data_IF_143781690349
#
_entry.id   IF_143781690349
#
_cell.length_a   1.000
_cell.length_b   1.000
_cell.length_c   1.000
_cell.angle_alpha   90.00
_cell.angle_beta   90.00
_cell.angle_gamma   90.00
#
_symmetry.space_group_name_H-M   'P 1'
#
loop_
_entity.id
_entity.type
_entity.pdbx_description
1 polymer ?
#
# COMPACT_ATOMS: atom_id res chain seq x y z
N UNK A 1 7.53 4.43 -26.41
CA UNK A 1 8.59 3.10 -25.76
C UNK A 1 9.55 3.97 -24.16
N UNK A 2 8.95 3.09 -23.38
CA UNK A 2 9.47 3.47 -22.24
C UNK A 2 10.95 3.60 -21.78
N UNK A 3 11.55 2.69 -22.71
CA UNK A 3 13.09 2.58 -22.31
C UNK A 3 13.99 3.93 -23.10
N UNK A 4 12.97 4.62 -24.13
CA UNK A 4 13.22 5.69 -24.78
C UNK A 4 13.09 7.06 -23.29
N UNK A 5 12.00 7.04 -23.03
CA UNK A 5 11.60 8.05 -22.27
C UNK A 5 12.50 7.79 -20.80
N UNK A 6 13.12 6.86 -20.29
CA UNK A 6 13.79 6.69 -19.12
C UNK A 6 15.30 7.33 -19.76
N UNK A 7 15.53 7.01 -20.87
CA UNK A 7 16.97 7.87 -21.30
C UNK A 7 16.64 9.28 -21.66
N UNK A 8 15.80 9.59 -22.10
CA UNK A 8 15.78 11.22 -22.17
C UNK A 8 15.92 11.50 -20.90
N UNK A 9 14.98 10.99 -19.70
CA UNK A 9 14.89 12.12 -18.42
C UNK A 9 16.71 11.62 -17.46
N UNK A 10 17.26 10.83 -18.20
CA UNK A 10 18.46 10.42 -17.09
C UNK A 10 19.58 10.78 -18.30
N UNK A 11 19.45 11.58 -19.54
CA UNK A 11 20.22 11.94 -19.77
C UNK A 11 21.60 13.28 -19.57
N UNK A 12 22.42 12.49 -19.57
CA UNK A 12 23.32 13.61 -19.09
C UNK A 12 23.52 13.12 -17.19
N UNK A 13 22.85 12.67 -16.68
CA UNK A 13 22.72 12.44 -15.27
C UNK A 13 23.59 10.68 -14.68
N UNK A 14 24.55 11.27 -14.20
CA UNK A 14 25.50 10.03 -13.75
C UNK A 14 25.19 9.67 -12.45
N UNK A 15 24.15 10.73 -11.58
CA UNK A 15 23.94 10.05 -9.96
C UNK A 15 22.78 10.88 -9.87
N UNK A 16 21.93 9.98 -9.26
CA UNK A 16 20.75 10.81 -8.80
C UNK A 16 21.02 11.01 -6.63
N UNK A 17 21.36 12.61 -6.54
CA UNK A 17 21.77 12.39 -5.22
C UNK A 17 20.28 12.88 -4.41
N UNK A 18 20.11 11.96 -3.47
CA UNK A 18 19.16 11.98 -2.63
C UNK A 18 18.98 12.73 -1.40
N UNK A 19 20.41 12.76 -1.41
CA UNK A 19 20.65 13.73 0.01
C UNK A 19 20.21 14.71 0.23
N UNK A 20 18.92 15.18 0.08
CA UNK A 20 18.30 16.10 0.98
C UNK A 20 18.15 16.36 2.16
N UNK A 21 17.64 17.75 2.42
CA UNK A 21 17.18 18.12 4.09
C UNK A 21 16.64 16.91 4.47
N UNK A 22 15.57 16.25 3.87
CA UNK A 22 14.25 15.46 3.72
C UNK A 22 14.63 14.14 3.92
N UNK A 23 13.61 13.06 4.08
CA UNK A 23 13.96 11.93 4.26
C UNK A 23 13.11 10.70 3.14
N UNK A 24 13.47 10.46 2.71
CA UNK A 24 12.49 10.30 1.25
C UNK A 24 11.48 8.88 1.30
N UNK A 25 10.13 8.48 1.23
CA UNK A 25 9.26 7.73 0.97
C UNK A 25 10.17 7.17 -0.30
N UNK A 26 9.45 5.47 -0.58
CA UNK A 26 9.22 4.69 -1.49
C UNK A 26 8.41 4.44 -2.34
N UNK A 27 8.84 4.09 -3.69
CA UNK A 27 7.21 4.44 -4.67
C UNK A 27 6.90 2.90 -4.70
N UNK A 28 5.36 2.69 -5.19
CA UNK A 28 5.25 1.40 -5.84
C UNK A 28 4.98 1.82 -7.27
N UNK A 29 5.08 1.28 -8.27
CA UNK A 29 5.51 0.96 -9.86
C UNK A 29 4.65 0.09 -10.23
N UNK A 30 3.33 0.52 -10.39
CA UNK A 30 2.29 -0.61 -10.64
C UNK A 30 1.35 -0.71 -12.02
N UNK A 31 1.26 0.65 -12.59
CA UNK A 31 0.92 0.70 -13.99
C UNK A 31 1.64 0.01 -15.12
N UNK A 32 0.75 -0.28 -16.20
CA UNK A 32 1.35 -0.43 -17.60
C UNK A 32 2.26 0.02 -18.22
N UNK A 33 2.37 1.44 -18.31
CA UNK A 33 3.14 2.60 -18.44
C UNK A 33 3.45 3.36 -17.48
N UNK A 34 4.04 3.27 -16.52
CA UNK A 34 4.70 3.63 -15.57
C UNK A 34 6.28 2.61 -15.31
N UNK A 35 7.79 3.99 -14.60
CA UNK A 35 8.51 2.76 -14.94
C UNK A 35 9.15 3.53 -13.88
N UNK A 36 10.16 2.66 -13.61
CA UNK A 36 11.58 3.01 -12.22
C UNK A 36 12.16 4.26 -12.76
N UNK A 37 12.94 5.33 -12.31
CA UNK A 37 14.09 6.19 -12.61
C UNK A 37 15.31 5.60 -11.77
N UNK A 38 14.87 5.70 -10.51
CA UNK A 38 15.98 5.11 -9.28
C UNK A 38 15.79 4.45 -8.60
N UNK A 39 16.56 3.08 -8.67
CA UNK A 39 15.98 1.79 -7.52
C UNK A 39 17.77 2.04 -6.54
N UNK A 40 17.76 1.30 -5.56
CA UNK A 40 18.27 0.86 -4.54
C UNK A 40 18.74 -0.73 -4.96
N UNK A 41 19.60 -1.05 -3.87
CA UNK A 41 20.23 -2.29 -4.38
C UNK A 41 18.66 -3.48 -3.59
N UNK A 42 18.05 -2.65 -3.12
CA UNK A 42 17.22 -3.62 -2.51
C UNK A 42 15.45 -3.56 -3.32
N UNK A 43 15.85 -2.95 -4.63
CA UNK A 43 14.95 -2.33 -5.09
C UNK A 43 13.57 -1.44 -4.99
N UNK A 44 14.16 -0.85 -3.54
CA UNK A 44 13.32 0.60 -3.27
C UNK A 44 13.11 1.77 -4.59
N UNK A 45 12.10 2.05 -5.25
CA UNK A 45 12.14 2.94 -5.74
C UNK A 45 11.88 4.02 -5.05
N UNK A 46 12.58 5.74 -6.17
CA UNK A 46 12.56 6.93 -5.24
C UNK A 46 12.28 7.37 -6.38
N UNK A 47 12.18 7.60 -7.33
CA UNK A 47 12.06 8.58 -8.53
C UNK A 47 11.38 7.22 -9.42
N UNK A 48 10.19 8.13 -10.35
CA UNK A 48 9.79 7.03 -10.94
C UNK A 48 9.03 8.15 -12.19
N UNK A 49 8.50 8.11 -13.58
CA UNK A 49 7.84 8.31 -14.59
C UNK A 49 6.76 7.50 -14.91
N UNK A 50 5.39 8.16 -15.44
CA UNK A 50 4.28 7.34 -16.31
C UNK A 50 3.96 8.02 -17.19
N UNK A 51 3.37 7.52 -18.19
CA UNK A 51 2.40 7.97 -19.58
C UNK A 51 1.06 7.74 -18.87
N UNK A 52 -0.18 8.66 -18.74
CA UNK A 52 -1.46 8.59 -19.07
C UNK A 52 -2.02 9.75 -20.06
N UNK A 53 -2.87 9.11 -20.83
CA UNK A 53 -3.72 9.59 -21.54
C UNK A 53 -2.72 10.07 -22.67
N UNK A 54 -3.02 11.31 -22.76
CA UNK A 54 -1.91 12.28 -23.74
C UNK A 54 -1.02 12.72 -23.09
N UNK A 55 -1.01 12.53 -21.76
CA UNK A 55 0.30 13.79 -20.89
C UNK A 55 1.25 12.12 -20.45
N UNK A 56 2.28 13.11 -19.40
CA UNK A 56 3.14 12.56 -18.70
C UNK A 56 3.36 12.80 -17.22
N UNK A 57 3.89 11.84 -16.37
CA UNK A 57 4.23 12.14 -14.89
C UNK A 57 5.36 11.61 -14.64
N UNK A 58 5.94 12.59 -13.89
CA UNK A 58 7.34 12.25 -12.92
C UNK A 58 6.79 12.53 -11.02
N UNK A 59 7.58 11.80 -10.81
CA UNK A 59 7.08 11.69 -8.89
C UNK A 59 8.70 11.50 -8.43
N UNK A 60 8.55 12.29 -7.64
CA UNK A 60 9.64 12.32 -6.49
C UNK A 60 8.98 12.03 -5.15
N UNK A 61 10.00 11.14 -4.21
CA UNK A 61 9.60 10.72 -3.11
C UNK A 61 9.80 11.73 -1.89
N UNK A 62 10.33 12.57 -2.20
CA UNK A 62 10.24 13.86 -1.42
C UNK A 62 10.07 15.18 -2.08
N UNK A 63 9.66 16.49 -1.34
CA UNK A 63 9.86 17.73 -2.41
C UNK A 63 10.72 18.70 -1.99
N UNK A 64 11.77 18.34 -1.41
CA UNK A 64 12.82 19.14 -1.25
C UNK A 64 13.81 18.48 -2.92
N UNK A 65 13.75 16.99 -2.89
CA UNK A 65 13.73 16.60 -4.37
C UNK A 65 14.18 17.28 -5.55
N UNK A 66 12.76 18.44 -5.66
CA UNK A 66 12.17 18.49 -6.85
C UNK A 66 12.69 20.23 -6.86
N UNK A 67 13.81 20.81 -5.95
CA UNK A 67 14.54 21.83 -6.22
C UNK A 67 16.17 21.87 -5.47
N UNK A 68 16.13 20.58 -5.46
CA UNK A 68 17.87 20.31 -4.98
C UNK A 68 19.03 20.60 -6.49
N UNK A 69 19.60 21.43 -6.19
CA UNK A 69 20.79 21.70 -6.86
C UNK A 69 21.51 20.12 -7.53
N UNK A 70 21.79 19.37 -6.76
CA UNK A 70 22.62 18.29 -7.34
C UNK A 70 21.11 17.42 -8.09
N UNK A 71 20.18 17.49 -8.19
CA UNK A 71 19.49 16.77 -9.46
C UNK A 71 18.61 17.65 -9.85
N UNK A 72 19.84 19.21 -10.63
CA UNK A 72 18.88 20.27 -11.53
C UNK A 72 18.93 19.73 -12.95
N UNK A 73 19.86 18.61 -13.17
CA UNK A 73 19.67 18.22 -14.71
C UNK A 73 19.22 17.03 -15.06
N UNK A 74 18.35 15.87 -13.99
CA UNK A 74 17.52 15.10 -13.85
C UNK A 74 15.85 15.74 -14.36
N UNK A 75 16.67 17.49 -13.13
CA UNK A 75 14.64 18.03 -13.00
C UNK A 75 14.26 19.30 -14.43
N UNK A 76 15.83 19.38 -14.87
CA UNK A 76 15.17 20.02 -16.30
C UNK A 76 15.12 19.21 -17.40
N UNK A 77 15.39 18.05 -17.51
CA UNK A 77 15.17 16.72 -18.33
C UNK A 77 13.87 16.52 -18.18
N UNK A 78 13.32 16.40 -16.60
CA UNK A 78 11.57 16.05 -16.20
C UNK A 78 10.97 17.13 -17.21
N UNK A 79 11.20 18.21 -16.53
CA UNK A 79 10.64 19.46 -17.04
C UNK A 79 10.47 19.40 -18.96
N UNK A 80 11.33 18.90 -19.29
CA UNK A 80 11.00 19.35 -20.87
C UNK A 80 10.35 18.26 -21.71
N UNK A 81 10.68 16.72 -20.45
CA UNK A 81 10.13 15.74 -20.60
C UNK A 81 8.54 15.91 -20.91
N UNK A 82 8.14 16.68 -19.98
CA UNK A 82 6.68 16.58 -19.43
C UNK A 82 6.14 17.74 -20.18
N UNK A 83 6.72 18.79 -20.26
CA UNK A 83 6.15 19.55 -21.40
C UNK A 83 5.84 19.09 -23.08
N UNK A 84 6.92 17.95 -23.33
CA UNK A 84 6.84 17.38 -24.55
C UNK A 84 6.58 18.14 -25.89
N UNK A 85 7.59 19.04 -25.85
CA UNK A 85 7.87 20.30 -26.77
C UNK A 85 6.63 21.52 -27.10
N UNK A 86 5.42 21.64 -26.23
CA UNK A 86 4.82 22.78 -26.47
C UNK A 86 5.24 24.01 -25.95
N UNK A 87 6.49 23.89 -25.07
CA UNK A 87 6.86 24.78 -25.56
C UNK A 87 6.17 26.19 -24.54
N UNK A 88 5.26 25.60 -23.72
CA UNK A 88 4.19 25.99 -22.78
C UNK A 88 4.59 26.55 -21.21
N UNK A 89 3.79 27.42 -20.37
CA UNK A 89 4.18 27.94 -19.14
C UNK A 89 4.47 26.84 -18.11
N UNK A 90 5.25 26.39 -17.20
CA UNK A 90 5.64 25.47 -15.96
C UNK A 90 5.13 26.40 -15.14
N UNK A 91 3.76 26.00 -14.42
CA UNK A 91 3.19 26.51 -13.27
C UNK A 91 3.81 25.79 -12.20
N UNK A 92 3.84 26.31 -10.94
CA UNK A 92 4.95 25.65 -9.98
C UNK A 92 3.50 26.38 -8.42
N UNK A 93 3.39 25.33 -7.53
CA UNK A 93 3.10 25.55 -6.29
C UNK A 93 3.50 26.26 -5.30
N UNK A 94 3.08 27.30 -4.91
CA UNK A 94 3.93 28.36 -3.94
C UNK A 94 4.86 27.53 -2.90
N UNK A 95 4.11 26.33 -2.41
CA UNK A 95 5.56 25.25 -1.56
C UNK A 95 6.61 24.68 -2.26
N UNK A 96 6.50 25.21 -3.66
CA UNK A 96 7.86 24.41 -4.40
C UNK A 96 8.84 25.81 -5.26
N UNK A 97 8.37 26.89 -4.89
CA UNK A 97 8.84 28.33 -5.33
C UNK A 97 9.86 28.16 -5.60
N UNK A 98 10.95 27.80 -4.65
CA UNK A 98 12.40 27.44 -5.23
C UNK A 98 12.57 26.48 -6.23
N UNK A 99 11.55 25.80 -7.04
CA UNK A 99 11.87 25.78 -8.13
C UNK A 99 12.22 26.59 -9.77
N UNK A 100 11.16 27.13 -9.45
CA UNK A 100 11.43 28.69 -10.06
C UNK A 100 12.59 29.32 -10.48
N UNK A 101 13.20 29.09 -9.32
CA UNK A 101 15.11 29.81 -9.34
C UNK A 101 15.87 29.18 -10.40
N UNK A 102 15.49 27.22 -10.14
CA UNK A 102 16.12 26.73 -10.87
C UNK A 102 16.31 26.48 -12.53
N UNK A 103 15.02 26.71 -12.71
CA UNK A 103 14.42 26.79 -13.88
C UNK A 103 14.42 28.06 -14.91
N UNK A 104 14.76 29.04 -13.76
CA UNK A 104 15.20 30.55 -14.81
C UNK A 104 16.75 30.42 -14.89
N UNK A 105 17.39 29.88 -14.29
CA UNK A 105 19.09 29.62 -14.75
C UNK A 105 19.36 28.94 -15.77
N UNK A 106 17.61 27.75 -16.37
CA UNK A 106 18.27 27.20 -17.90
C UNK A 106 16.77 27.97 -18.97
N UNK A 107 16.44 29.10 -18.40
CA UNK A 107 15.41 29.85 -19.69
C UNK A 107 14.06 29.22 -19.69
N UNK A 108 13.99 28.29 -18.82
CA UNK A 108 12.71 27.73 -18.60
C UNK A 108 11.27 28.51 -18.34
N UNK A 109 10.75 29.27 -18.78
CA UNK A 109 9.47 29.72 -18.80
C UNK A 109 8.52 29.19 -17.57
N UNK A 110 8.74 29.73 -16.23
CA UNK A 110 8.09 29.15 -15.19
C UNK A 110 7.16 30.31 -14.54
N UNK A 111 6.05 30.22 -13.84
CA UNK A 111 5.81 31.17 -12.55
C UNK A 111 4.85 30.26 -11.47
N UNK A 112 5.21 31.06 -10.13
CA UNK A 112 4.27 30.36 -9.62
C UNK A 112 3.16 30.40 -9.31
N UNK A 113 2.19 29.87 -9.67
CA UNK A 113 0.50 29.51 -9.62
C UNK A 113 -0.17 27.95 -9.06
N UNK A 114 -1.49 28.25 -9.40
CA UNK A 114 -2.23 27.02 -8.85
C UNK A 114 -2.55 26.97 -10.55
N UNK A 115 -2.77 25.56 -10.64
CA UNK A 115 -3.51 24.83 -11.92
C UNK A 115 -4.21 25.41 -12.66
N UNK A 116 -3.96 26.39 -13.73
CA UNK A 116 -4.74 27.48 -14.60
C UNK A 116 -4.84 27.01 -16.23
N UNK A 117 -5.21 27.41 -16.83
CA UNK A 117 -5.16 27.35 -18.40
C UNK A 117 -4.10 28.30 -18.82
N UNK A 118 -3.18 27.36 -19.54
CA UNK A 118 -2.09 27.85 -20.59
C UNK A 118 -0.80 27.37 -20.00
N UNK A 119 -1.41 26.60 -18.68
CA UNK A 119 0.27 25.85 -18.39
C UNK A 119 0.60 24.52 -19.66
N UNK A 120 1.49 24.26 -19.54
CA UNK A 120 1.93 23.18 -20.06
C UNK A 120 2.47 21.88 -19.09
N UNK A 121 3.23 22.61 -18.08
CA UNK A 121 4.05 21.47 -16.87
C UNK A 121 3.27 22.47 -15.52
N UNK A 122 2.58 21.40 -14.63
CA UNK A 122 2.14 22.03 -13.68
C UNK A 122 2.75 20.77 -12.11
N UNK A 123 3.88 21.23 -11.09
CA UNK A 123 4.66 21.53 -10.42
C UNK A 123 4.35 21.33 -9.11
N UNK A 124 3.60 20.47 -8.83
CA UNK A 124 3.25 20.57 -6.98
C UNK A 124 3.78 19.45 -6.35
N UNK A 125 2.97 19.81 -4.54
CA UNK A 125 3.48 19.19 -3.84
C UNK A 125 2.53 17.99 -3.64
N UNK A 126 2.89 16.50 -3.39
CA UNK A 126 1.46 15.60 -2.78
C UNK A 126 1.13 15.40 -1.37
N UNK A 127 0.90 16.55 -1.19
CA UNK A 127 0.25 16.93 0.23
C UNK A 127 -0.68 17.51 0.11
N UNK A 128 -1.85 17.25 -0.90
CA UNK A 128 -2.77 17.74 -0.70
C UNK A 128 -3.84 17.06 -2.20
N UNK A 129 -5.08 16.95 -2.00
CA UNK A 129 -6.13 15.91 -3.13
C UNK A 129 -7.02 17.20 -3.54
N UNK A 130 -6.87 18.41 -3.05
CA UNK A 130 -8.05 19.38 -3.32
C UNK A 130 -8.06 19.22 -4.94
N UNK A 131 -7.16 19.59 -5.98
CA UNK A 131 -7.30 19.60 -7.66
C UNK A 131 -7.16 18.20 -7.79
N UNK A 132 -7.49 17.46 -7.57
CA UNK A 132 -6.89 16.16 -7.97
C UNK A 132 -7.92 15.57 -9.51
N UNK A 133 -9.12 15.83 -9.43
CA UNK A 133 -10.18 15.63 -10.51
C UNK A 133 -9.58 16.18 -11.65
N UNK A 134 -9.13 17.52 -10.98
CA UNK A 134 -8.22 18.93 -12.59
C UNK A 134 -6.87 18.31 -12.84
N UNK A 135 -6.21 17.87 -11.85
CA UNK A 135 -4.95 17.16 -12.09
C UNK A 135 -5.03 16.06 -13.09
N UNK A 136 -5.92 15.44 -12.89
CA UNK A 136 -6.19 14.25 -13.66
C UNK A 136 -6.88 13.98 -15.14
N UNK A 137 -7.58 15.41 -15.04
CA UNK A 137 -8.15 16.03 -16.73
C UNK A 137 -7.15 16.61 -17.42
N UNK A 138 -6.36 17.48 -16.62
CA UNK A 138 -4.85 18.34 -17.10
C UNK A 138 -4.01 16.70 -18.08
N UNK A 139 -3.57 15.93 -17.06
CA UNK A 139 -2.55 14.42 -17.73
C UNK A 139 -3.35 14.12 -18.73
N UNK A 140 -4.55 13.66 -18.36
CA UNK A 140 -5.12 12.69 -19.55
C UNK A 140 -5.30 13.62 -20.88
N UNK A 141 -5.48 14.95 -21.00
CA UNK A 141 -5.81 15.59 -21.93
C UNK A 141 -4.06 15.98 -23.00
N UNK A 142 -2.86 15.90 -22.07
CA UNK A 142 -1.59 16.28 -22.43
C UNK A 142 -1.09 16.55 -21.81
N UNK A 143 -1.29 17.43 -20.37
CA UNK A 143 -0.14 18.15 -19.54
C UNK A 143 0.60 17.47 -18.63
N UNK A 144 1.99 17.76 -18.73
CA UNK A 144 2.91 17.30 -17.77
C UNK A 144 2.55 17.30 -16.37
N UNK A 145 2.82 16.69 -14.93
CA UNK A 145 2.38 16.60 -14.05
C UNK A 145 4.22 16.25 -13.11
N UNK A 146 4.55 17.21 -12.75
CA UNK A 146 6.12 17.01 -11.70
C UNK A 146 5.50 17.35 -10.45
N UNK A 147 5.82 16.12 -9.30
CA UNK A 147 4.93 15.99 -8.44
C UNK A 147 5.70 15.46 -7.05
N UNK A 148 6.09 15.79 -6.17
CA UNK A 148 7.21 15.76 -4.77
C UNK A 148 6.46 15.55 -3.50
N UNK A 149 7.15 14.51 -2.43
CA UNK A 149 6.48 14.78 -1.49
C UNK A 149 6.74 13.20 -0.87
N UNK A 150 6.24 13.47 0.59
CA UNK A 150 6.42 12.15 1.20
C UNK A 150 5.11 11.30 2.18
N UNK A 151 5.32 9.75 2.30
CA UNK A 151 4.05 9.74 2.85
C UNK A 151 4.32 8.86 4.16
N UNK A 152 5.64 8.89 4.26
CA UNK A 152 6.07 7.99 5.81
C UNK A 152 5.47 9.08 7.19
N UNK A 153 5.44 10.51 6.50
CA UNK A 153 5.43 11.06 8.11
C UNK A 153 3.85 11.04 8.27
N UNK A 154 3.13 10.99 7.47
CA UNK A 154 1.44 11.15 7.12
C UNK A 154 1.35 9.56 7.93
N UNK A 155 1.83 8.82 7.49
CA UNK A 155 1.93 7.22 7.81
C UNK A 155 2.00 6.95 9.50
N UNK A 156 2.80 7.51 9.67
CA UNK A 156 3.34 7.54 11.49
C UNK A 156 2.42 8.73 12.42
N UNK A 157 1.58 9.65 11.58
CA UNK A 157 0.02 9.87 12.21
C UNK A 157 -1.17 9.74 11.90
N UNK A 158 -0.93 8.82 11.34
CA UNK A 158 -2.61 7.62 10.88
C UNK A 158 -2.00 6.40 10.89
N UNK A 159 -1.19 5.61 12.20
CA UNK A 159 -1.57 4.69 12.35
C UNK A 159 -2.52 3.64 12.35
N UNK A 160 -2.43 2.48 12.12
CA UNK A 160 -3.47 1.30 11.33
C UNK A 160 -3.67 1.65 9.49
N UNK A 161 -3.57 3.15 9.29
CA UNK A 161 -4.04 3.41 8.17
C UNK A 161 -3.46 3.25 6.76
N UNK A 162 -3.86 2.66 5.53
CA UNK A 162 -2.86 2.15 4.62
C UNK A 162 -2.20 3.54 3.84
N UNK A 163 -1.01 4.17 3.39
CA UNK A 163 -0.62 5.17 2.85
C UNK A 163 -0.85 5.41 1.90
N UNK A 164 -0.88 3.65 1.15
CA UNK A 164 -1.57 3.77 -0.50
C UNK A 164 -2.96 4.04 -0.73
N UNK A 165 -3.59 3.94 0.16
CA UNK A 165 -5.10 4.47 -0.17
C UNK A 165 -5.42 5.92 0.40
N UNK A 166 -4.61 6.24 1.39
CA UNK A 166 -5.45 7.01 1.80
C UNK A 166 -4.83 8.44 1.84
N UNK A 167 -2.74 8.65 2.00
CA UNK A 167 -2.93 9.70 1.70
C UNK A 167 -3.53 10.73 0.45
N UNK A 168 -3.25 12.00 0.65
CA UNK A 168 -3.72 12.76 -0.23
C UNK A 168 -3.07 12.91 -1.52
N UNK A 169 -1.95 12.47 -1.50
CA UNK A 169 -0.77 12.48 -2.89
C UNK A 169 -1.63 11.08 -3.57
N UNK A 170 -1.74 10.08 -2.99
CA UNK A 170 -1.93 8.53 -3.49
C UNK A 170 -3.64 8.55 -4.38
N UNK A 171 -4.52 9.58 -4.06
CA UNK A 171 -5.59 9.90 -4.69
C UNK A 171 -5.68 10.46 -6.00
N UNK A 172 -3.96 11.29 -6.37
CA UNK A 172 -3.74 11.70 -7.71
C UNK A 172 -3.26 10.68 -8.30
N UNK A 173 -2.08 9.95 -7.55
CA UNK A 173 -1.13 9.26 -8.14
C UNK A 173 -1.43 7.64 -8.51
N UNK A 174 -2.30 7.52 -7.45
CA UNK A 174 -2.57 6.17 -7.94
C UNK A 174 -3.36 6.03 -9.47
N UNK A 175 -4.04 6.57 -9.88
CA UNK A 175 -4.80 6.68 -11.35
C UNK A 175 -3.43 6.41 -12.59
N UNK A 176 -2.39 7.46 -12.57
CA UNK A 176 -1.05 6.83 -13.16
C UNK A 176 -0.43 6.06 -13.34
N UNK A 177 -0.91 4.75 -11.93
CA UNK A 177 -0.07 3.87 -12.12
C UNK A 177 1.11 3.78 -10.97
N UNK A 178 1.20 5.00 -10.42
CA UNK A 178 2.48 5.08 -9.06
C UNK A 178 1.75 5.85 -8.02
N UNK A 179 2.49 5.06 -6.67
CA UNK A 179 1.54 5.23 -5.71
C UNK A 179 2.98 5.34 -4.40
N UNK A 180 3.08 6.31 -3.32
CA UNK A 180 4.02 6.95 -2.56
C UNK A 180 3.75 6.07 -1.45
N UNK A 181 4.83 5.56 -0.74
CA UNK A 181 4.74 4.11 0.32
C UNK A 181 4.97 5.00 1.65
N UNK A 182 3.98 4.66 2.82
CA UNK A 182 4.35 5.24 3.93
C UNK A 182 5.43 4.38 4.66
N UNK A 183 6.86 4.36 3.78
CA UNK A 183 7.37 3.24 4.24
C UNK A 183 8.44 4.28 3.81
N UNK A 184 10.04 5.16 4.68
CA UNK A 184 10.83 5.46 4.75
C UNK A 184 11.96 4.83 3.76
N UNK A 185 12.35 5.17 2.59
CA UNK A 185 13.71 4.88 2.37
C UNK A 185 14.83 5.75 3.18
N UNK A 186 16.03 5.25 2.47
CA UNK A 186 17.19 6.08 2.60
C UNK A 186 17.93 6.76 1.96
N UNK A 187 17.99 8.16 2.55
CA UNK A 187 18.14 9.18 1.75
C UNK A 187 19.81 8.52 1.03
N UNK A 188 20.14 8.81 -0.18
CA UNK A 188 21.43 8.08 -0.60
C UNK A 188 21.58 8.84 -2.07
N UNK A 189 22.98 9.03 -2.03
CA UNK A 189 23.64 8.50 -4.26
C UNK A 189 23.22 7.35 -4.30
N UNK A 190 22.40 7.07 -5.24
CA UNK A 190 22.13 6.40 -6.03
C UNK A 190 22.21 6.47 -7.87
N UNK A 191 22.96 5.40 -8.60
CA UNK A 191 22.58 5.26 -10.08
C UNK A 191 21.52 5.65 -10.48
N UNK A 192 21.55 6.17 -11.74
CA UNK A 192 20.41 6.05 -12.87
C UNK A 192 20.03 4.61 -12.63
N UNK A 193 18.67 4.66 -13.72
CA UNK A 193 18.44 3.25 -13.59
C UNK A 193 18.86 2.92 -15.29
N UNK A 194 19.88 2.01 -14.79
CA UNK A 194 20.34 2.31 -16.75
C UNK A 194 19.68 1.12 -17.39
N UNK A 195 20.41 0.42 -18.94
CA UNK A 195 19.75 0.04 -19.78
C UNK A 195 19.74 -1.77 -19.30
N UNK A 196 18.67 -1.98 -19.83
CA UNK A 196 18.39 -3.33 -18.98
C UNK A 196 16.97 -3.78 -18.64
N UNK A 197 16.89 -4.99 -17.83
CA UNK A 197 15.88 -5.12 -17.17
C UNK A 197 16.18 -4.89 -15.53
N UNK A 198 14.84 -4.74 -15.07
CA UNK A 198 14.62 -3.50 -14.00
C UNK A 198 13.75 -4.22 -13.38
N UNK A 199 13.45 -3.92 -11.82
CA UNK A 199 12.71 -4.39 -11.18
C UNK A 199 11.32 -3.59 -11.31
N UNK A 200 9.98 -4.17 -11.84
CA UNK A 200 8.70 -3.24 -11.53
C UNK A 200 7.34 -4.14 -11.06
N UNK A 201 6.78 -3.72 -10.89
CA UNK A 201 5.87 -4.79 -10.03
C UNK A 201 5.18 -5.74 -10.93
N UNK A 202 4.47 -5.17 -11.56
CA UNK A 202 3.83 -5.76 -12.97
C UNK A 202 4.86 -7.07 -13.53
N UNK A 203 5.89 -6.37 -13.86
CA UNK A 203 6.44 -7.51 -14.43
C UNK A 203 7.60 -8.63 -13.50
N UNK A 204 7.31 -8.72 -12.36
CA UNK A 204 8.03 -9.11 -10.74
C UNK A 204 6.75 -10.49 -11.19
N UNK A 205 5.74 -9.66 -10.88
CA UNK A 205 4.27 -10.06 -10.67
C UNK A 205 4.04 -11.71 -12.14
N UNK A 206 4.38 -11.01 -13.50
CA UNK A 206 4.27 -12.16 -14.43
C UNK A 206 5.34 -13.17 -14.03
N UNK A 207 6.57 -12.81 -14.30
CA UNK A 207 7.36 -14.06 -13.54
C UNK A 207 7.22 -15.09 -12.76
N UNK A 208 6.38 -14.59 -11.46
CA UNK A 208 6.07 -15.33 -10.34
C UNK A 208 4.92 -16.28 -11.10
N UNK A 209 4.28 -15.65 -11.62
CA UNK A 209 2.76 -16.67 -11.69
C UNK A 209 3.67 -17.41 -12.85
N UNK A 210 4.46 -17.14 -14.04
CA UNK A 210 4.69 -18.10 -15.30
C UNK A 210 5.73 -18.88 -14.49
N UNK A 211 6.39 -19.22 -13.32
CA UNK A 211 7.65 -19.50 -12.78
C UNK A 211 6.74 -20.52 -12.12
N UNK A 212 6.03 -21.42 -12.33
CA UNK A 212 4.98 -22.31 -11.07
C UNK A 212 5.88 -23.29 -10.72
N UNK A 213 6.19 -24.43 -11.36
CA UNK A 213 7.07 -25.38 -11.08
C UNK A 213 8.13 -25.90 -11.75
N UNK A 214 9.45 -24.57 -11.52
CA UNK A 214 10.33 -24.06 -11.56
C UNK A 214 11.07 -24.15 -10.50
N UNK A 215 12.27 -23.95 -10.71
CA UNK A 215 13.39 -23.33 -9.43
C UNK A 215 13.20 -21.89 -9.66
N UNK A 216 13.23 -20.63 -8.60
CA UNK A 216 13.04 -19.51 -8.92
C UNK A 216 14.67 -19.41 -9.52
N UNK A 217 14.70 -18.64 -10.98
CA UNK A 217 15.74 -18.21 -11.67
C UNK A 217 15.71 -16.55 -11.40
N UNK A 218 16.80 -15.78 -11.52
CA UNK A 218 17.13 -14.22 -11.37
C UNK A 218 16.23 -14.00 -13.05
N UNK A 219 15.64 -12.74 -12.65
CA UNK A 219 15.92 -11.71 -12.13
C UNK A 219 14.92 -11.62 -10.26
N UNK A 220 13.61 -12.96 -10.92
CA UNK A 220 12.41 -13.10 -9.76
C UNK A 220 13.30 -13.50 -8.34
N UNK A 221 14.24 -14.12 -8.46
CA UNK A 221 14.84 -14.82 -6.90
C UNK A 221 15.27 -13.67 -6.13
N UNK A 222 16.01 -12.76 -6.70
CA UNK A 222 16.49 -11.35 -6.45
C UNK A 222 15.10 -10.32 -6.01
N UNK A 223 14.37 -10.44 -6.23
CA UNK A 223 12.84 -9.47 -6.57
C UNK A 223 11.79 -10.07 -5.72
N UNK A 224 12.09 -11.17 -5.07
CA UNK A 224 10.92 -11.86 -4.50
C UNK A 224 10.35 -10.88 -3.13
N UNK A 225 11.23 -10.15 -2.09
CA UNK A 225 11.39 -9.51 -0.94
C UNK A 225 10.67 -8.23 -1.17
N UNK A 226 10.80 -7.99 -2.50
CA UNK A 226 10.11 -6.33 -3.02
C UNK A 226 8.92 -6.68 -3.46
N UNK A 227 8.88 -7.61 -4.15
CA UNK A 227 7.50 -8.13 -4.84
C UNK A 227 6.24 -8.99 -3.64
N UNK A 228 7.03 -8.82 -2.54
CA UNK A 228 6.13 -9.35 -1.25
C UNK A 228 5.78 -7.99 -0.76
N UNK A 229 6.21 -6.92 -0.59
CA UNK A 229 6.06 -5.79 -0.26
C UNK A 229 4.78 -5.26 -0.65
N UNK A 230 5.53 -5.34 -2.43
CA UNK A 230 4.33 -4.32 -3.77
C UNK A 230 2.81 -4.87 -3.42
N UNK A 231 2.96 -6.40 -3.35
CA UNK A 231 1.74 -6.91 -3.50
C UNK A 231 1.05 -6.80 -2.20
N UNK A 232 1.21 -6.27 -1.33
CA UNK A 232 0.36 -5.95 0.15
C UNK A 232 0.00 -4.47 -0.03
N UNK A 233 1.25 -4.02 -0.59
CA UNK A 233 0.77 -2.31 -0.66
C UNK A 233 -0.26 -2.08 -1.89
N UNK A 234 -0.42 -3.02 -3.09
CA UNK A 234 -0.99 -3.07 -4.13
C UNK A 234 -2.70 -3.85 -3.56
N UNK A 235 -2.94 -4.30 -3.01
CA UNK A 235 -4.14 -4.87 -2.42
C UNK A 235 -4.55 -3.83 -1.73
N UNK A 236 -4.04 -2.67 -0.92
CA UNK A 236 -4.48 -1.95 -0.01
C UNK A 236 -5.14 -0.61 -0.98
N UNK A 237 -5.21 -0.68 -2.58
CA UNK A 237 -5.17 0.41 -3.67
C UNK A 237 -6.51 0.48 -3.13
N UNK A 238 -7.33 1.34 -3.20
CA UNK A 238 -8.74 1.56 -3.13
C UNK A 238 -9.46 1.02 -4.71
N UNK A 239 -10.35 0.14 -4.64
CA UNK A 239 -10.62 -0.56 -6.01
C UNK A 239 -11.62 -0.25 -6.83
N UNK A 240 -12.34 0.98 -6.55
CA UNK A 240 -13.67 1.80 -6.45
C UNK A 240 -13.45 1.47 -8.01
N UNK A 241 -14.29 0.77 -8.54
CA UNK A 241 -14.56 0.81 -10.12
C UNK A 241 -12.88 0.32 -11.12
N UNK A 242 -11.99 -0.15 -10.87
CA UNK A 242 -10.67 0.16 -11.83
C UNK A 242 -11.22 -1.31 -12.28
N UNK A 243 -10.87 -1.31 -13.31
CA UNK A 243 -10.84 -3.21 -14.10
C UNK A 243 -9.80 -3.83 -14.18
N UNK A 244 -8.55 -2.51 -14.05
CA UNK A 244 -7.08 -2.35 -13.63
C UNK A 244 -6.56 -3.22 -12.48
N UNK A 245 -7.19 -2.99 -11.62
CA UNK A 245 -7.22 -2.90 -10.29
C UNK A 245 -7.76 -4.56 -9.95
N UNK A 246 -8.91 -4.48 -9.90
CA UNK A 246 -10.20 -5.82 -9.82
C UNK A 246 -9.20 -6.88 -10.73
N UNK A 247 -8.66 -7.07 -11.89
CA UNK A 247 -7.90 -8.00 -12.49
C UNK A 247 -7.14 -8.10 -11.95
N UNK A 248 -6.04 -7.98 -11.34
CA UNK A 248 -4.88 -8.23 -10.30
C UNK A 248 -4.92 -9.14 -9.03
N UNK A 249 -5.90 -8.37 -8.48
CA UNK A 249 -6.73 -8.65 -7.36
C UNK A 249 -7.03 -10.58 -7.52
N UNK A 250 -8.13 -10.54 -8.57
CA UNK A 250 -8.42 -11.73 -9.17
C UNK A 250 -7.46 -12.82 -9.71
N UNK A 251 -6.04 -12.05 -10.33
CA UNK A 251 -5.08 -13.25 -10.76
C UNK A 251 -4.22 -13.47 -9.31
N UNK A 252 -4.18 -12.73 -8.03
CA UNK A 252 -3.27 -12.97 -7.04
C UNK A 252 -4.49 -14.24 -6.19
N UNK A 253 -5.64 -13.89 -6.28
CA UNK A 253 -7.19 -14.46 -5.65
C UNK A 253 -6.78 -16.37 -6.34
N UNK A 254 -6.50 -16.25 -7.74
CA UNK A 254 -6.34 -17.19 -9.01
C UNK A 254 -5.34 -18.48 -8.50
N UNK A 255 -4.21 -17.20 -8.43
CA UNK A 255 -2.78 -17.76 -7.84
C UNK A 255 -2.58 -18.95 -6.49
N UNK A 256 -3.16 -18.25 -5.39
CA UNK A 256 -3.56 -18.85 -4.53
C UNK A 256 -4.00 -19.76 -4.24
N UNK A 257 -5.62 -19.56 -5.06
CA UNK A 257 -6.44 -21.29 -5.34
C UNK A 257 -6.04 -22.48 -6.32
N UNK A 258 -4.70 -22.32 -7.24
CA UNK A 258 -4.52 -22.92 -7.89
C UNK A 258 -2.74 -23.80 -6.98
N UNK A 259 -2.37 -22.80 -6.38
CA UNK A 259 -1.30 -23.36 -5.12
C UNK A 259 -1.25 -23.64 -4.30
N UNK A 260 -2.67 -23.67 -3.57
CA UNK A 260 -3.31 -23.64 -2.05
C UNK A 260 -2.20 -22.59 -1.37
N UNK A 261 -2.38 -22.52 -0.03
CA UNK A 261 -2.08 -22.04 0.92
C UNK A 261 -0.62 -22.57 1.46
N UNK A 262 0.36 -22.30 1.41
CA UNK A 262 1.59 -23.27 2.27
C UNK A 262 1.13 -23.36 3.46
N UNK A 263 1.62 -24.89 4.30
CA UNK A 263 1.50 -24.94 5.39
C UNK A 263 3.09 -25.04 6.02
N UNK A 264 2.85 -24.26 6.97
CA UNK A 264 4.12 -23.72 7.56
C UNK A 264 3.80 -24.08 9.30
N UNK A 265 4.95 -24.68 9.94
CA UNK A 265 4.89 -24.81 11.39
C UNK A 265 6.52 -25.04 11.24
N UNK A 266 7.01 -25.51 12.95
CA UNK A 266 8.15 -25.48 13.49
C UNK A 266 8.73 -26.74 12.53
N UNK A 267 7.88 -27.65 12.48
CA UNK A 267 8.06 -28.78 11.67
C UNK A 267 8.87 -28.97 9.91
N UNK A 268 7.94 -27.83 9.40
CA UNK A 268 7.78 -27.23 8.37
C UNK A 268 8.45 -25.60 8.02
N UNK A 269 8.86 -25.50 8.49
CA UNK A 269 9.79 -23.70 8.27
C UNK A 269 9.88 -23.35 7.25
N UNK A 270 9.25 -22.36 6.67
CA UNK A 270 9.24 -21.50 4.95
C UNK A 270 10.28 -20.45 5.08
N UNK A 271 11.63 -20.56 4.35
CA UNK A 271 12.28 -19.51 3.86
C UNK A 271 11.64 -18.22 3.49
N UNK A 272 12.10 -16.79 4.41
CA UNK A 272 11.32 -15.59 3.68
C UNK A 272 11.73 -15.10 2.33
N UNK A 273 12.79 -15.36 1.54
CA UNK A 273 13.02 -15.59 0.37
C UNK A 273 12.21 -16.52 -0.41
N UNK A 274 11.48 -17.02 -0.55
CA UNK A 274 10.90 -18.02 -0.94
C UNK A 274 9.67 -18.19 -2.04
N UNK A 275 8.81 -18.99 -3.01
CA UNK A 275 7.80 -18.67 -3.28
C UNK A 275 6.69 -19.05 -2.14
N UNK A 276 6.81 -19.58 -1.08
CA UNK A 276 5.71 -20.48 -0.11
C UNK A 276 6.02 -18.95 1.02
N UNK A 277 6.98 -18.46 1.28
CA UNK A 277 6.53 -17.00 1.73
C UNK A 277 6.01 -16.12 1.20
N UNK A 278 5.71 -15.88 -0.28
CA UNK A 278 5.60 -14.87 -1.07
C UNK A 278 3.73 -14.87 -0.73
N UNK A 279 3.66 -16.50 -1.12
CA UNK A 279 2.27 -16.93 -1.08
C UNK A 279 1.60 -16.74 0.00
N UNK A 280 2.14 -16.89 1.56
CA UNK A 280 1.51 -17.04 3.06
C UNK A 280 1.18 -15.09 2.89
N UNK A 281 2.05 -14.33 2.33
CA UNK A 281 1.89 -12.28 2.61
C UNK A 281 0.55 -12.27 1.25
N UNK A 282 0.63 -12.74 -0.04
CA UNK A 282 -0.69 -12.56 -0.52
C UNK A 282 -2.08 -13.05 0.33
N UNK A 283 -1.84 -14.28 0.41
CA UNK A 283 -3.11 -14.93 1.42
C UNK A 283 -3.43 -13.46 2.63
N UNK A 284 -2.29 -13.36 3.44
CA UNK A 284 -2.74 -12.43 4.45
C UNK A 284 -3.58 -11.08 4.18
N UNK A 285 -2.66 -10.61 3.28
CA UNK A 285 -3.25 -9.17 2.53
C UNK A 285 -4.38 -9.16 1.85
N UNK A 286 -4.20 -10.65 1.13
CA UNK A 286 -5.96 -10.78 0.29
C UNK A 286 -7.01 -10.54 1.20
N UNK A 287 -7.01 -11.29 2.20
CA UNK A 287 -8.12 -11.75 3.30
C UNK A 287 -8.13 -10.41 4.34
N UNK A 288 -6.90 -9.83 4.23
CA UNK A 288 -7.18 -8.43 5.05
C UNK A 288 -8.13 -7.53 4.22
N UNK A 289 -8.25 -7.44 2.75
CA UNK A 289 -8.71 -6.69 1.98
C UNK A 289 -10.07 -6.89 1.55
N UNK A 290 -9.84 -8.10 1.67
CA UNK A 290 -11.63 -9.04 1.13
C UNK A 290 -12.62 -9.24 2.46
N UNK A 291 -13.91 -8.53 1.91
CA UNK A 291 -15.39 -9.43 2.92
C UNK A 291 -15.24 -10.44 3.85
N UNK A 292 -14.90 -11.59 2.43
CA UNK A 292 -15.01 -13.18 3.08
C UNK A 292 -13.34 -13.69 2.44
N UNK A 293 -13.30 -14.26 3.30
CA UNK A 293 -12.07 -15.09 3.25
C UNK A 293 -12.26 -16.83 2.99
N UNK A 294 -13.43 -17.09 2.73
CA UNK A 294 -13.81 -18.28 2.09
C UNK A 294 -13.57 -19.31 1.19
N UNK A 295 -13.39 -18.12 0.36
CA UNK A 295 -13.08 -18.35 -1.75
C UNK A 295 -10.90 -18.79 -1.23
N UNK A 296 -10.41 -18.63 -0.33
CA UNK A 296 -9.08 -18.33 -0.23
C UNK A 296 -8.68 -20.14 -0.25
N UNK A 297 -9.49 -20.51 1.26
CA UNK A 297 -9.63 -21.59 2.03
C UNK A 297 -9.99 -22.98 1.07
N UNK A 298 -10.97 -22.53 0.21
CA UNK A 298 -11.43 -24.12 -0.52
C UNK A 298 -12.09 -24.91 0.90
N UNK A 299 -12.34 -24.96 2.12
CA UNK A 299 -13.26 -25.58 3.17
C UNK A 299 -14.47 -25.27 3.10
N UNK A 300 -15.51 -26.41 3.21
CA UNK A 300 -16.87 -26.45 3.10
C UNK A 300 -16.98 -25.80 5.08
N UNK A 301 -17.73 -25.13 4.95
CA UNK A 301 -18.61 -24.68 6.27
C UNK A 301 -19.10 -25.43 7.18
N UNK A 302 -19.06 -27.14 7.40
CA UNK A 302 -19.45 -27.67 7.56
C UNK A 302 -18.91 -27.65 9.51
N UNK A 303 -19.84 -27.52 10.07
CA UNK A 303 -20.09 -27.32 11.66
C UNK A 303 -19.56 -25.87 12.05
N UNK A 304 -20.28 -25.13 11.81
CA UNK A 304 -20.44 -23.35 11.83
C UNK A 304 -22.00 -23.33 12.85
N UNK A 305 -21.68 -22.87 14.11
CA UNK A 305 -23.19 -22.94 14.64
C UNK A 305 -23.73 -21.89 13.78
N UNK A 306 -24.97 -22.14 12.96
CA UNK A 306 -26.02 -21.07 12.49
C UNK A 306 -26.58 -20.12 13.35
N UNK A 307 -26.47 -19.89 14.72
CA UNK A 307 -27.54 -19.31 15.53
C UNK A 307 -26.91 -18.55 15.83
N UNK A 308 -26.84 -17.16 15.99
CA UNK A 308 -26.42 -16.02 17.26
C UNK A 308 -26.05 -16.14 18.10
N UNK A 309 -24.78 -15.59 19.10
CA UNK A 309 -24.76 -15.85 20.63
C UNK A 309 -24.28 -14.11 21.18
N UNK A 310 -25.49 -14.06 21.66
CA UNK A 310 -24.95 -12.75 22.70
C UNK A 310 -24.34 -13.32 23.62
N UNK A 311 -23.26 -12.28 23.67
CA UNK A 311 -22.44 -12.17 24.74
C UNK A 311 -22.15 -11.07 25.37
N UNK A 312 -22.45 -10.79 27.30
CA UNK A 312 -22.35 -9.46 27.89
C UNK A 312 -20.95 -9.19 28.12
N UNK A 313 -20.26 -8.32 27.16
CA UNK A 313 -19.01 -7.90 27.38
C UNK A 313 -18.32 -6.11 28.53
N UNK A 314 -17.85 -6.40 29.49
CA UNK A 314 -17.88 -5.15 30.13
C UNK A 314 -16.98 -4.17 29.64
N UNK A 315 -17.35 -3.35 28.53
CA UNK A 315 -16.70 -2.35 28.34
C UNK A 315 -15.88 -0.85 29.06
N UNK A 316 -16.22 -1.09 30.51
CA UNK A 316 -15.81 -0.27 31.44
C UNK A 316 -14.21 -0.93 31.65
N UNK A 317 -12.98 0.00 31.21
CA UNK A 317 -11.91 -0.24 31.35
C UNK A 317 -10.92 1.17 31.63
N UNK A 318 -10.55 1.36 33.28
CA UNK A 318 -10.14 2.90 33.64
C UNK A 318 -8.71 2.43 33.34
N UNK A 319 -8.09 1.07 33.47
CA UNK A 319 -6.75 1.17 32.91
C UNK A 319 -5.94 1.36 31.48
N UNK A 320 -4.89 0.56 31.17
CA UNK A 320 -4.83 0.55 29.49
C UNK A 320 -5.48 -0.17 28.88
N UNK A 321 -5.63 -0.27 27.56
CA UNK A 321 -6.12 -0.82 26.86
C UNK A 321 -6.41 -2.71 27.37
N UNK A 322 -7.43 -3.44 27.16
CA UNK A 322 -7.85 -4.63 27.54
C UNK A 322 -8.25 -5.31 26.31
N UNK A 323 -8.15 -6.64 26.52
CA UNK A 323 -8.93 -7.52 26.17
C UNK A 323 -10.27 -8.44 26.67
N UNK A 324 -11.33 -8.36 26.19
CA UNK A 324 -12.85 -8.88 26.62
C UNK A 324 -12.69 -10.31 26.03
N UNK A 325 -12.84 -11.68 26.40
CA UNK A 325 -13.04 -12.69 25.87
C UNK A 325 -14.55 -12.99 25.47
N UNK A 326 -14.84 -13.19 24.49
CA UNK A 326 -15.96 -13.38 24.24
C UNK A 326 -16.63 -14.98 24.35
N UNK A 327 -15.56 -15.83 24.64
CA UNK A 327 -16.06 -17.53 24.68
C UNK A 327 -16.26 -18.02 23.62
N UNK A 328 -15.89 -17.44 22.40
CA UNK A 328 -16.19 -17.72 21.20
C UNK A 328 -15.02 -18.18 20.06
N UNK A 329 -14.94 -18.51 19.19
CA UNK A 329 -14.01 -18.95 18.41
C UNK A 329 -14.38 -19.04 16.70
N UNK A 330 -13.82 -18.33 16.02
CA UNK A 330 -14.25 -17.99 14.31
C UNK A 330 -13.48 -19.26 13.57
N UNK A 331 -13.97 -20.40 13.33
CA UNK A 331 -13.18 -21.28 12.33
C UNK A 331 -12.39 -20.57 11.22
N UNK A 332 -11.59 -21.51 10.82
CA UNK A 332 -10.51 -20.60 9.77
C UNK A 332 -11.22 -20.45 8.66
N UNK A 333 -11.21 -19.23 8.18
CA UNK A 333 -11.27 -18.92 6.66
C UNK A 333 -12.75 -18.55 6.85
N UNK A 334 -13.32 -18.38 7.84
CA UNK A 334 -15.11 -17.93 7.98
C UNK A 334 -15.12 -16.77 8.30
N UNK A 335 -15.95 -16.02 7.95
CA UNK A 335 -16.68 -14.30 8.25
C UNK A 335 -17.85 -14.95 9.60
N UNK A 336 -17.50 -14.13 10.82
CA UNK A 336 -18.30 -13.22 11.76
C UNK A 336 -18.73 -12.04 11.29
N UNK A 337 -20.38 -12.04 11.83
CA UNK A 337 -21.19 -10.96 11.47
C UNK A 337 -21.13 -10.65 13.23
N UNK A 338 -21.06 -9.33 13.63
CA UNK A 338 -20.68 -8.59 14.69
C UNK A 338 -22.05 -7.57 15.22
N UNK A 339 -22.59 -7.90 15.74
CA UNK A 339 -23.77 -6.95 15.79
C UNK A 339 -23.61 -6.36 16.86
N UNK A 340 -23.53 -4.42 17.45
CA UNK A 340 -23.33 -3.89 18.79
C UNK A 340 -24.51 -2.96 18.67
N UNK A 341 -24.50 -2.82 19.82
CA UNK A 341 -25.37 -1.39 20.65
C UNK A 341 -24.70 -0.30 19.77
N UNK A 342 -26.10 0.79 19.53
CA UNK A 342 -24.91 2.22 19.01
C UNK A 342 -24.04 3.09 19.78
N UNK A 343 -24.95 2.76 20.98
CA UNK A 343 -23.50 3.02 21.92
C UNK A 343 -22.07 2.53 21.41
N UNK A 344 -21.24 1.37 21.18
CA UNK A 344 -20.15 1.35 20.65
C UNK A 344 -19.59 1.23 20.02
N UNK A 345 -20.39 1.90 18.54
CA UNK A 345 -19.96 2.48 17.61
C UNK A 345 -19.06 4.02 17.53
N UNK A 346 -18.14 3.73 16.80
CA UNK A 346 -17.33 4.81 16.85
C UNK A 346 -16.53 5.06 18.51
N UNK A 347 -17.30 4.29 19.51
CA UNK A 347 -16.42 4.64 20.94
C UNK A 347 -14.89 4.36 20.92
N UNK A 348 -14.06 3.53 19.90
CA UNK A 348 -12.68 3.13 19.87
C UNK A 348 -12.88 1.72 20.39
N UNK A 349 -13.02 0.97 20.62
CA UNK A 349 -13.66 -0.50 20.47
C UNK A 349 -13.40 -1.13 19.24
N UNK A 350 -12.47 -2.07 19.14
CA UNK A 350 -12.41 -3.16 18.35
C UNK A 350 -12.59 -4.31 18.71
N UNK A 351 -13.12 -5.29 17.18
CA UNK A 351 -13.04 -6.21 17.29
C UNK A 351 -11.36 -7.57 17.01
N UNK A 352 -11.31 -8.50 17.73
CA UNK A 352 -10.03 -9.38 17.12
C UNK A 352 -10.45 -10.68 17.07
N UNK A 353 -9.67 -10.94 15.98
CA UNK A 353 -9.98 -12.80 15.94
C UNK A 353 -8.63 -13.01 16.18
N UNK A 354 -8.16 -14.14 17.24
CA UNK A 354 -6.84 -14.42 17.11
C UNK A 354 -5.93 -13.89 18.61
N UNK A 355 -5.39 -14.60 19.27
CA UNK A 355 -4.64 -14.48 20.34
C UNK A 355 -3.36 -13.45 20.48
N UNK A 356 -2.67 -14.01 19.29
CA UNK A 356 -1.21 -13.47 19.04
C UNK A 356 -1.33 -11.64 18.45
N UNK A 357 0.17 -10.88 18.89
CA UNK A 357 -0.13 -9.96 18.35
C UNK A 357 1.12 -9.64 18.00
N UNK A 358 2.29 -10.43 17.70
CA UNK A 358 3.67 -10.04 16.66
C UNK A 358 3.18 -10.83 15.72
N UNK A 359 4.36 -9.96 14.73
CA UNK A 359 4.26 -9.88 12.97
C UNK A 359 5.94 -10.43 12.66
N UNK A 360 5.99 -11.74 12.45
CA UNK A 360 7.05 -12.32 11.31
C UNK A 360 7.06 -11.97 10.86
N UNK A 361 6.56 -10.89 9.61
CA UNK A 361 6.80 -10.45 8.34
C UNK A 361 8.38 -10.45 7.86
N UNK A 362 8.88 -10.16 9.12
CA UNK A 362 10.57 -9.62 9.17
C UNK A 362 11.49 -10.08 9.88
N UNK A 363 10.85 -11.90 9.68
CA UNK A 363 11.64 -12.98 10.26
C UNK A 363 12.75 -13.62 8.84
N UNK A 364 13.41 -14.30 9.26
CA UNK A 364 14.93 -14.54 8.52
C UNK A 364 14.32 -16.19 7.79
N UNK A 365 12.91 -16.86 8.73
CA UNK A 365 12.31 -18.20 8.37
C UNK A 365 11.10 -18.01 9.22
N UNK A 366 10.31 -18.64 8.95
CA UNK A 366 8.97 -18.57 9.21
C UNK A 366 8.41 -19.99 9.80
N UNK A 367 8.01 -19.75 10.93
CA UNK A 367 8.15 -21.77 11.67
C UNK A 367 6.18 -21.48 12.42
N UNK A 368 5.32 -20.39 11.95
CA UNK A 368 3.90 -20.12 11.54
C UNK A 368 4.06 -19.18 10.34
N UNK A 369 2.36 -19.23 9.93
CA UNK A 369 2.12 -18.00 9.26
C UNK A 369 2.48 -16.86 10.33
N UNK A 370 2.77 -15.57 9.42
CA UNK A 370 3.80 -14.88 10.09
C UNK A 370 2.73 -13.63 10.56
N UNK A 371 1.29 -13.69 10.56
CA UNK A 371 0.43 -12.62 10.94
C UNK A 371 -1.13 -13.69 10.75
N UNK A 372 -1.37 -13.94 12.49
CA UNK A 372 -2.26 -14.94 12.64
C UNK A 372 -3.23 -14.14 13.47
N UNK A 373 -3.60 -13.17 13.28
CA UNK A 373 -4.98 -11.53 13.74
C UNK A 373 -5.10 -11.34 12.89
N UNK A 374 -6.47 -10.81 13.01
CA UNK A 374 -7.25 -9.87 12.69
C UNK A 374 -7.70 -8.66 13.37
N UNK A 375 -7.97 -7.44 13.24
CA UNK A 375 -8.21 -6.60 14.10
C UNK A 375 -8.92 -5.64 12.63
N UNK A 376 -10.26 -5.23 13.02
CA UNK A 376 -11.12 -4.00 12.92
C UNK A 376 -11.81 -3.22 13.88
N UNK A 377 -11.97 -1.70 14.17
CA UNK A 377 -13.04 -1.26 14.49
C UNK A 377 -14.32 -1.34 14.21
N UNK A 378 -15.24 -0.96 15.59
CA UNK A 378 -16.47 -1.25 15.46
C UNK A 378 -16.94 0.29 14.85
N UNK A 379 -17.26 -0.14 13.38
CA UNK A 379 -17.59 1.55 12.82
C UNK A 379 -19.16 1.47 12.13
N UNK A 380 -19.71 0.29 12.66
CA UNK A 380 -21.06 0.24 12.22
C UNK A 380 -21.59 -0.66 13.21
N UNK A 381 -23.30 -0.97 13.75
CA UNK A 381 -24.05 -1.39 14.29
C UNK A 381 -24.10 -2.65 13.90
N UNK A 382 -23.83 -3.23 12.21
CA UNK A 382 -23.28 -4.60 12.34
C UNK A 382 -22.32 -4.97 10.86
N UNK A 383 -21.42 -5.32 11.86
CA UNK A 383 -20.31 -5.65 10.55
C UNK A 383 -20.08 -7.26 10.70
N UNK A 384 -18.89 -7.23 9.70
CA UNK A 384 -18.43 -8.51 9.34
C UNK A 384 -16.47 -8.39 9.40
N UNK A 385 -16.78 -9.56 10.08
CA UNK A 385 -14.47 -10.09 9.65
C UNK A 385 -14.93 -11.23 9.68
N UNK A 386 -13.58 -11.54 8.46
CA UNK A 386 -13.20 -12.69 7.75
C UNK A 386 -12.03 -12.49 8.57
N UNK A 387 -11.61 -13.90 9.09
CA UNK A 387 -10.06 -14.28 9.47
C UNK A 387 -9.64 -15.50 8.95
N UNK A 388 -8.45 -15.42 8.13
CA UNK A 388 -8.02 -16.34 7.21
C UNK A 388 -7.37 -17.75 8.23
N UNK A 389 -6.67 -17.56 9.11
CA UNK A 389 -6.86 -18.65 9.98
C UNK A 389 -7.28 -18.91 11.64
N UNK A 390 -8.76 -18.36 11.44
CA UNK A 390 -9.24 -18.47 12.44
C UNK A 390 -9.16 -18.20 14.01
N UNK A 391 -9.39 -18.45 15.32
CA UNK A 391 -9.08 -17.52 16.03
C UNK A 391 -10.12 -17.61 17.40
N UNK A 392 -9.69 -17.22 18.34
CA UNK A 392 -10.46 -16.47 19.42
C UNK A 392 -10.75 -15.63 19.33
N UNK A 393 -12.21 -15.02 19.47
CA UNK A 393 -13.04 -13.31 19.33
C UNK A 393 -12.91 -12.90 20.48
N UNK A 394 -12.27 -11.46 20.41
CA UNK A 394 -11.88 -10.76 21.68
C UNK A 394 -12.53 -9.60 21.31
N UNK A 395 -13.50 -8.65 22.37
CA UNK A 395 -12.95 -7.23 22.25
C UNK A 395 -12.57 -6.63 22.68
N UNK A 396 -11.44 -5.07 22.07
CA UNK A 396 -10.44 -4.36 22.30
C UNK A 396 -11.34 -3.06 23.00
N UNK A 397 -10.97 -3.13 24.66
CA UNK A 397 -11.42 -2.19 25.02
C UNK A 397 -10.74 -1.01 25.01
N UNK A 398 -10.41 0.10 24.69
CA UNK A 398 -9.78 1.09 24.70
C UNK A 398 -9.48 1.70 26.42
N UNK A 399 -8.38 2.45 26.36
CA UNK A 399 -8.21 2.81 27.84
C UNK A 399 -8.77 3.91 28.31
N UNK A 400 -9.48 3.92 29.67
CA UNK A 400 -10.72 4.65 30.22
C UNK A 400 -11.91 4.60 29.76
N UNK A 401 -12.26 3.87 29.08
CA UNK A 401 -13.76 3.50 28.66
C UNK A 401 -14.13 3.09 29.57
N UNK A 402 -15.21 3.89 30.00
CA UNK A 402 -16.38 3.90 30.49
C UNK A 402 -18.36 3.47 30.08
N UNK A 403 -18.10 2.54 28.86
CA UNK A 403 -19.63 2.28 28.79
C UNK A 403 -20.12 0.78 29.25
N UNK A 404 -19.50 0.27 30.30
CA UNK A 404 -20.82 -0.18 31.11
C UNK A 404 -20.70 -2.28 30.36
N UNK A 405 -21.71 -2.43 30.79
CA UNK A 405 -21.41 -3.53 30.60
C UNK A 405 -22.57 -3.69 29.14
N UNK A 406 -22.05 -4.46 27.90
CA UNK A 406 -22.92 -3.67 26.45
C UNK A 406 -22.76 -5.56 26.05
N UNK A 407 -23.92 -6.02 25.50
CA UNK A 407 -24.35 -7.07 24.78
C UNK A 407 -24.09 -7.12 23.33
N UNK A 408 -22.77 -8.08 22.52
CA UNK A 408 -22.56 -7.95 21.64
C UNK A 408 -22.84 -9.39 21.11
N UNK A 409 -23.55 -9.38 19.87
CA UNK A 409 -23.95 -10.48 19.24
C UNK A 409 -22.92 -10.99 17.85
N UNK A 410 -22.86 -11.91 18.33
CA UNK A 410 -21.91 -12.74 17.17
C UNK A 410 -22.63 -13.93 16.05
N UNK A 411 -22.82 -13.63 14.76
CA UNK A 411 -23.30 -14.94 14.03
C UNK A 411 -21.86 -15.46 13.07
N UNK A 412 -22.14 -17.03 13.02
CA UNK A 412 -20.58 -17.78 12.01
C UNK A 412 -19.74 -17.61 13.37
N UNK A 413 -19.64 -18.18 14.84
CA UNK A 413 -18.97 -18.51 15.40
C UNK A 413 -18.89 -19.41 16.08
N UNK A 414 -18.33 -20.30 17.10
CA UNK A 414 -18.63 -21.58 17.26
C UNK A 414 -18.61 -21.18 19.25
N UNK A 415 -18.97 -21.65 20.28
CA UNK A 415 -18.44 -21.50 21.37
C UNK A 415 -16.74 -21.88 21.78
N UNK A 416 -16.04 -21.75 22.26
CA UNK A 416 -14.70 -21.51 22.72
C UNK A 416 -15.02 -22.50 24.23
N UNK A 417 -14.03 -23.68 24.84
CA UNK A 417 -13.72 -23.60 25.90
C UNK A 417 -13.26 -22.17 26.81
N UNK A 418 -13.57 -21.72 28.03
CA UNK A 418 -12.52 -20.39 28.38
C UNK A 418 -13.31 -20.79 30.01
N UNK A 419 -12.25 -20.08 30.89
CA UNK A 419 -12.46 -20.06 32.09
C UNK A 419 -12.98 -18.66 32.39
N UNK A 420 -13.88 -18.62 33.31
CA UNK A 420 -14.73 -17.65 34.26
C UNK A 420 -14.56 -17.66 35.46
N UNK A 421 -13.57 -16.36 35.98
CA UNK A 421 -13.47 -16.62 37.83
C UNK A 421 -14.54 -15.99 38.27
N UNK A 422 -15.39 -16.62 39.17
CA UNK A 422 -16.47 -16.13 39.48
C UNK A 422 -16.82 -15.05 40.60
#
# INVERSE_FOLDING_TARGET
NLSLDAEFLLCGVSELDLMTEGIPSTLLVHGALSFPLCLDSSHHCFLAAARYGRGRVVVATHEDQLFSPELARFLLNAVSWLDAGRKGLVGVDPRLKKLCDLLSQAEVKSQVSQLAGGISVYCCSSYSDTDAKRIHTFVAEGGGLLVGGQAWYWASKNRGEAAVANYPGNRILNRFGLSILGWRGQAAKHPPVGPGEHYHFRRALLLFITQEHQELTEPLKGWLHRLAQDCAAFLHIPDRNCPAYASVHRILTKVLQSRGIPQVSRDRPVKSNSKEALLLYIATELALTMTDSTALVQKSAAGVSALPVTVEIDGTNPGKRAWRSTGLYLPEGHTAVITCPHQVVGAGLKVQVGCHTDDLSQAKELKRAPVVVRTCDIASQKQSISCLWGGLIYIVVPAKSVLGNVPITVEGAVRAPFFKFG
#
